data_IF_837505591920
#
_entry.id   IF_837505591920
#
_cell.length_a   1.000
_cell.length_b   1.000
_cell.length_c   1.000
_cell.angle_alpha   90.00
_cell.angle_beta   90.00
_cell.angle_gamma   90.00
#
_symmetry.space_group_name_H-M   'P 1'
#
loop_
_entity.id
_entity.type
_entity.pdbx_description
1 polymer ?
#
# COMPACT_ATOMS: atom_id res chain seq x y z
N UNK A 1 18.50 46.43 11.63
CA UNK A 1 17.32 45.17 11.93
C UNK A 1 18.35 44.81 12.84
N UNK A 2 17.96 44.40 14.51
CA UNK A 2 18.39 43.69 15.43
C UNK A 2 18.47 42.45 14.97
N UNK A 3 19.79 41.27 14.68
CA UNK A 3 19.78 40.10 14.77
C UNK A 3 18.93 39.06 15.82
N UNK A 4 17.87 38.48 15.44
CA UNK A 4 17.14 37.47 16.85
C UNK A 4 18.34 36.17 16.82
N UNK A 5 19.13 36.21 18.00
CA UNK A 5 19.83 34.82 18.54
C UNK A 5 18.48 33.82 18.56
N UNK A 6 18.65 33.63 17.49
CA UNK A 6 18.34 31.93 17.76
C UNK A 6 18.76 30.58 18.96
N UNK A 7 19.28 30.61 18.68
CA UNK A 7 20.56 29.71 19.60
C UNK A 7 20.13 30.05 20.94
N UNK A 8 19.73 31.23 21.36
CA UNK A 8 19.74 31.60 22.95
C UNK A 8 18.81 31.08 23.39
N UNK A 9 17.58 31.43 22.57
CA UNK A 9 15.87 31.01 22.49
C UNK A 9 15.60 29.90 22.31
N UNK A 10 16.66 29.09 21.79
CA UNK A 10 16.02 27.55 21.74
C UNK A 10 17.00 26.81 22.59
N UNK A 11 18.01 27.69 23.37
CA UNK A 11 18.87 27.06 24.60
C UNK A 11 17.91 27.51 25.66
N UNK A 12 17.47 28.55 26.34
CA UNK A 12 16.25 28.80 26.92
C UNK A 12 15.08 27.91 26.90
N UNK A 13 14.54 27.95 25.79
CA UNK A 13 13.38 26.90 25.64
C UNK A 13 13.63 25.60 26.32
N UNK A 14 14.76 25.37 25.58
CA UNK A 14 15.32 23.54 26.37
C UNK A 14 15.74 23.90 27.88
N UNK A 15 15.83 24.09 28.20
CA UNK A 15 16.26 24.58 29.89
C UNK A 15 14.67 24.72 30.40
N UNK A 16 13.66 25.55 30.30
CA UNK A 16 12.61 25.54 30.42
C UNK A 16 11.97 24.20 30.28
N UNK A 17 12.00 23.61 29.31
CA UNK A 17 11.64 22.08 29.22
C UNK A 17 12.26 21.21 30.28
N UNK A 18 13.54 21.13 30.48
CA UNK A 18 14.22 20.47 31.30
C UNK A 18 13.51 20.60 32.81
N UNK A 19 13.68 21.45 33.03
CA UNK A 19 12.99 22.31 34.26
C UNK A 19 11.83 21.68 34.86
N UNK A 20 10.94 21.75 33.67
CA UNK A 20 9.22 21.63 33.91
C UNK A 20 9.03 20.22 33.33
N UNK A 21 9.83 19.41 32.94
CA UNK A 21 9.39 17.77 32.64
C UNK A 21 9.38 17.35 34.74
N UNK A 22 8.20 16.61 34.76
CA UNK A 22 8.17 15.95 35.81
C UNK A 22 8.81 14.85 35.83
N UNK A 23 9.31 14.52 37.07
CA UNK A 23 10.09 13.45 37.63
C UNK A 23 9.14 12.03 36.55
N UNK A 24 9.32 11.73 35.24
CA UNK A 24 8.09 10.99 34.83
C UNK A 24 8.86 9.59 35.25
N UNK A 25 8.19 8.96 36.34
CA UNK A 25 8.68 7.44 36.97
C UNK A 25 8.48 6.39 35.84
N UNK A 26 9.57 5.49 35.49
CA UNK A 26 9.13 4.31 33.95
C UNK A 26 8.17 4.30 33.11
N UNK A 27 8.27 5.86 32.27
CA UNK A 27 7.93 5.86 31.18
C UNK A 27 9.02 5.03 30.01
N UNK A 28 9.03 3.58 30.03
CA UNK A 28 10.10 3.02 29.26
C UNK A 28 9.46 3.94 27.59
N UNK A 29 11.40 4.44 27.27
CA UNK A 29 11.42 4.86 26.09
C UNK A 29 10.46 4.61 25.18
N UNK A 30 10.04 5.39 24.51
CA UNK A 30 9.28 5.34 23.49
C UNK A 30 9.86 4.06 22.31
N UNK A 31 9.20 3.79 21.56
CA UNK A 31 9.51 2.18 21.02
C UNK A 31 10.48 2.72 19.86
N UNK A 32 10.72 3.91 19.08
CA UNK A 32 11.18 4.25 18.69
C UNK A 32 12.67 4.53 18.88
N UNK A 33 12.85 4.63 19.90
CA UNK A 33 13.79 5.66 21.13
C UNK A 33 14.41 4.20 21.15
N UNK A 34 14.38 3.13 21.01
CA UNK A 34 14.83 1.52 21.51
C UNK A 34 15.38 0.59 20.31
N UNK A 35 15.34 1.10 18.72
CA UNK A 35 15.17 0.07 17.33
C UNK A 35 16.46 1.42 16.87
N UNK A 36 17.14 0.53 16.18
CA UNK A 36 18.16 1.28 15.59
C UNK A 36 17.33 1.37 14.42
N UNK A 37 17.89 2.44 13.68
CA UNK A 37 17.15 3.34 12.44
C UNK A 37 18.25 2.56 11.58
N UNK A 38 17.29 2.10 10.62
CA UNK A 38 17.62 1.20 8.79
C UNK A 38 16.96 1.91 7.84
N UNK A 39 17.58 2.04 6.56
CA UNK A 39 16.94 2.34 5.67
C UNK A 39 16.98 1.10 4.52
N UNK A 40 15.70 1.17 4.07
CA UNK A 40 15.41 -0.22 3.16
C UNK A 40 14.68 0.41 1.82
N UNK A 41 14.83 0.06 0.92
CA UNK A 41 14.28 0.04 -0.52
C UNK A 41 12.92 -0.83 -0.26
N UNK A 42 11.78 -0.35 -0.88
CA UNK A 42 10.78 -1.38 -1.11
C UNK A 42 10.61 -1.24 -2.80
N UNK A 43 9.54 -2.28 -3.61
CA UNK A 43 8.89 -2.07 -4.29
C UNK A 43 7.78 -0.85 -4.32
N UNK A 44 7.21 -0.23 -5.51
CA UNK A 44 5.58 0.46 -4.92
C UNK A 44 4.99 -0.17 -4.09
N UNK A 45 4.68 -1.74 -5.32
CA UNK A 45 3.49 -2.44 -4.65
C UNK A 45 3.52 -2.94 -3.48
N UNK A 46 4.64 -3.61 -2.84
CA UNK A 46 5.21 -4.06 -1.25
C UNK A 46 4.83 -3.08 -1.00
N UNK A 47 4.88 -1.47 -0.76
CA UNK A 47 5.14 -0.28 0.09
C UNK A 47 3.57 -0.10 0.19
N UNK A 48 2.37 -0.34 -0.70
CA UNK A 48 1.06 -0.06 -0.64
C UNK A 48 0.49 -1.32 -0.32
N UNK A 49 0.82 -2.76 -0.55
CA UNK A 49 0.03 -3.80 -0.08
C UNK A 49 0.54 -4.28 1.78
N UNK A 50 1.84 -3.47 1.69
CA UNK A 50 2.17 -2.85 3.67
C UNK A 50 0.93 -2.03 3.83
N UNK A 51 0.93 -0.74 3.46
CA UNK A 51 0.15 -0.04 4.35
C UNK A 51 -1.36 -0.50 4.11
N UNK A 52 -1.77 -1.15 3.16
CA UNK A 52 -3.12 -1.67 3.35
C UNK A 52 -3.38 -2.70 4.43
N UNK A 53 -2.26 -3.21 4.50
CA UNK A 53 -2.86 -4.64 5.45
C UNK A 53 -2.43 -3.68 7.08
N UNK A 54 -1.48 -2.91 6.76
CA UNK A 54 -1.23 -2.39 8.54
C UNK A 54 -2.74 -1.57 8.90
N UNK A 55 -3.36 -0.78 8.16
CA UNK A 55 -4.86 -0.42 8.24
C UNK A 55 -5.65 -1.05 8.36
N UNK A 56 -5.37 -2.85 7.91
CA UNK A 56 -6.39 -3.71 7.63
C UNK A 56 -6.51 -4.43 9.43
N UNK A 57 -5.21 -4.40 9.87
CA UNK A 57 -4.93 -4.88 11.38
C UNK A 57 -5.52 -3.99 12.35
N UNK A 58 -5.40 -2.78 12.20
CA UNK A 58 -5.58 -1.68 12.91
C UNK A 58 -7.42 -1.75 12.62
N UNK A 59 -7.98 -2.22 11.98
CA UNK A 59 -9.40 -1.57 11.86
C UNK A 59 -10.14 -3.39 12.50
N UNK A 60 -9.24 -4.08 12.22
CA UNK A 60 -9.81 -5.52 13.02
C UNK A 60 -9.38 -5.69 14.36
N UNK A 61 -8.37 -5.22 14.90
CA UNK A 61 -7.96 -5.15 16.66
C UNK A 61 -9.07 -4.96 17.21
N UNK A 62 -9.21 -5.94 18.34
CA UNK A 62 -10.15 -5.67 19.06
C UNK A 62 -9.86 -4.49 20.46
N UNK A 63 -8.82 -4.73 21.01
CA UNK A 63 -7.90 -3.59 21.85
C UNK A 63 -7.28 -2.72 21.11
N UNK A 64 -7.40 -1.58 21.95
CA UNK A 64 -6.15 -0.53 21.40
C UNK A 64 -5.28 -0.08 22.57
N UNK A 65 -4.00 0.00 21.68
CA UNK A 65 -2.74 -0.27 22.18
C UNK A 65 -1.69 0.51 21.09
N UNK A 66 -0.45 0.04 21.11
CA UNK A 66 0.73 0.41 19.90
C UNK A 66 0.39 0.42 18.77
N UNK A 67 0.22 1.44 17.83
CA UNK A 67 0.05 1.52 16.51
C UNK A 67 0.49 0.56 15.45
N UNK A 68 -0.15 -0.31 15.08
CA UNK A 68 0.79 -1.36 13.56
C UNK A 68 0.92 -0.25 12.20
N UNK A 69 2.44 -0.40 12.27
CA UNK A 69 3.11 0.28 10.71
C UNK A 69 3.67 -0.74 10.33
N UNK A 70 4.23 -0.27 8.63
CA UNK A 70 4.67 -0.83 7.88
C UNK A 70 6.19 -1.03 8.63
N UNK A 71 6.08 -0.47 9.16
CA UNK A 71 7.72 -0.90 9.95
C UNK A 71 7.48 -1.74 10.90
N UNK A 72 6.20 -1.90 11.43
CA UNK A 72 6.10 -3.34 12.69
C UNK A 72 5.55 -4.39 11.37
N UNK A 73 5.24 -4.37 10.46
CA UNK A 73 5.24 -5.48 9.72
C UNK A 73 6.89 -5.94 9.37
N UNK A 74 7.38 -5.00 8.90
CA UNK A 74 9.05 -5.34 8.34
C UNK A 74 9.20 -5.76 9.22
N UNK A 75 9.71 -5.59 10.49
CA UNK A 75 10.06 -6.39 11.88
C UNK A 75 9.56 -7.49 11.66
N UNK A 76 8.15 -7.99 12.28
CA UNK A 76 7.75 -9.04 12.05
C UNK A 76 8.21 -10.01 10.50
N UNK A 77 8.30 -9.40 9.61
CA UNK A 77 8.62 -10.50 8.35
C UNK A 77 10.38 -10.51 8.80
N UNK A 78 11.04 -9.66 9.59
CA UNK A 78 12.67 -10.16 9.86
C UNK A 78 12.25 -11.40 10.34
N UNK A 79 11.86 -11.12 11.67
CA UNK A 79 11.67 -12.16 12.47
C UNK A 79 11.19 -13.48 12.59
N UNK A 80 10.48 -13.64 11.28
CA UNK A 80 10.01 -14.82 10.74
C UNK A 80 11.16 -15.10 9.66
N UNK A 81 11.87 -14.61 8.79
CA UNK A 81 12.67 -14.86 8.05
C UNK A 81 14.18 -15.45 9.19
N UNK A 82 14.44 -14.66 10.05
CA UNK A 82 15.56 -14.98 10.77
C UNK A 82 15.26 -16.64 11.72
N UNK A 83 14.00 -16.75 12.06
CA UNK A 83 13.74 -17.99 12.79
C UNK A 83 13.77 -19.29 11.82
N UNK A 84 13.83 -18.90 10.30
CA UNK A 84 13.22 -19.83 9.20
C UNK A 84 15.16 -19.60 8.52
N UNK A 85 16.36 -19.37 8.80
CA UNK A 85 17.48 -19.08 8.71
C UNK A 85 18.35 -20.75 8.16
N UNK A 86 18.02 -21.47 8.55
CA UNK A 86 18.51 -22.51 8.05
C UNK A 86 17.89 -23.40 6.80
N UNK A 87 16.77 -23.02 6.76
CA UNK A 87 15.71 -23.34 5.08
C UNK A 87 16.14 -22.38 4.33
N UNK A 88 17.22 -21.28 4.44
CA UNK A 88 17.70 -20.41 3.10
C UNK A 88 18.39 -20.81 2.13
N UNK A 89 18.32 -21.07 0.68
CA UNK A 89 18.85 -21.44 -0.02
C UNK A 89 18.55 -20.53 -1.03
N UNK A 90 19.56 -20.44 -1.87
CA UNK A 90 19.82 -19.58 -3.29
C UNK A 90 20.60 -18.48 -3.79
N UNK A 91 20.76 -18.21 -4.20
CA UNK A 91 21.36 -16.84 -4.90
C UNK A 91 20.94 -15.59 -5.22
N UNK A 92 19.71 -15.48 -5.74
CA UNK A 92 18.75 -14.60 -6.00
C UNK A 92 17.59 -14.31 -4.92
N UNK A 93 17.09 -12.98 -4.71
CA UNK A 93 15.84 -13.00 -4.20
C UNK A 93 14.61 -13.89 -4.56
N UNK A 94 14.81 -13.94 -5.74
CA UNK A 94 13.22 -15.64 -6.02
C UNK A 94 13.59 -16.39 -5.14
N UNK A 95 15.14 -17.07 -5.69
CA UNK A 95 15.05 -18.40 -4.81
C UNK A 95 15.13 -18.50 -3.60
N UNK A 96 15.75 -17.60 -2.64
CA UNK A 96 15.45 -17.25 -1.20
C UNK A 96 13.91 -17.12 -1.06
N UNK A 97 13.31 -16.41 -1.01
CA UNK A 97 11.81 -16.64 -1.05
C UNK A 97 11.18 -17.44 -0.97
N UNK A 98 11.16 -18.45 -2.59
CA UNK A 98 10.78 -19.46 -2.71
C UNK A 98 11.74 -20.54 -1.63
N UNK A 99 12.37 -20.80 -0.98
CA UNK A 99 12.68 -21.72 -0.02
C UNK A 99 11.98 -21.34 1.35
N UNK A 100 11.88 -20.25 1.58
CA UNK A 100 10.95 -19.82 2.84
C UNK A 100 9.67 -19.64 3.15
N UNK A 101 9.25 -19.83 1.74
CA UNK A 101 7.46 -19.98 1.29
C UNK A 101 7.13 -20.73 0.98
N UNK A 102 7.58 -22.51 0.39
CA UNK A 102 7.16 -23.70 0.04
C UNK A 102 6.10 -23.98 0.89
N UNK A 103 5.33 -23.64 2.28
CA UNK A 103 4.32 -24.38 2.98
C UNK A 103 3.07 -23.04 3.09
N UNK A 104 3.60 -21.68 2.28
CA UNK A 104 2.41 -20.41 1.75
C UNK A 104 1.63 -20.76 0.90
N UNK A 105 1.93 -21.51 0.01
CA UNK A 105 2.03 -21.69 -1.58
C UNK A 105 0.83 -22.98 -1.79
N UNK A 106 0.63 -23.67 -0.46
CA UNK A 106 -0.62 -24.18 -0.52
C UNK A 106 -1.89 -23.75 -0.05
N UNK A 107 -2.01 -22.71 0.15
CA UNK A 107 -3.10 -21.72 0.84
C UNK A 107 -3.61 -21.18 -0.60
N UNK A 108 -2.08 -20.64 -1.11
CA UNK A 108 -2.86 -19.88 -2.60
C UNK A 108 -2.83 -21.02 -3.84
N UNK A 109 -3.88 -21.86 -3.53
CA UNK A 109 -4.10 -22.12 -4.81
C UNK A 109 -4.90 -21.13 -5.52
N UNK A 110 -4.20 -20.66 -7.16
CA UNK A 110 -4.64 -19.99 -8.05
C UNK A 110 -5.98 -21.12 -8.99
N UNK A 111 -7.13 -20.60 -8.29
CA UNK A 111 -8.59 -21.35 -9.87
C UNK A 111 -7.93 -21.11 -10.90
N UNK A 112 -7.56 -22.09 -11.09
CA UNK A 112 -6.82 -21.83 -13.35
C UNK A 112 -8.42 -21.47 -13.57
N UNK A 113 -8.18 -20.11 -14.44
CA UNK A 113 -8.95 -19.90 -15.46
C UNK A 113 -8.14 -20.86 -16.96
N UNK A 114 -8.30 -21.84 -16.79
CA UNK A 114 -7.81 -22.76 -18.07
C UNK A 114 -9.22 -22.55 -19.57
N UNK A 115 -8.21 -21.34 -20.35
CA UNK A 115 -8.83 -21.64 -21.97
C UNK A 115 -9.87 -22.31 -21.90
N UNK A 116 -10.76 -21.38 -22.32
CA UNK A 116 -11.94 -21.57 -23.46
C UNK A 116 -11.22 -20.88 -25.25
N UNK A 117 -10.26 -21.90 -25.25
CA UNK A 117 -10.05 -21.92 -27.08
C UNK A 117 -9.75 -23.63 -27.49
N UNK A 118 -10.85 -23.60 -28.10
CA UNK A 118 -10.99 -24.47 -29.03
C UNK A 118 -11.55 -24.66 -29.58
N UNK A 119 -12.55 -24.77 -30.89
CA UNK A 119 -14.02 -25.02 -31.41
C UNK A 119 -14.06 -24.56 -33.35
N UNK A 120 -12.83 -25.07 -33.41
CA UNK A 120 -12.89 -25.17 -35.26
C UNK A 120 -14.09 -26.19 -35.68
N UNK A 121 -15.33 -25.63 -36.38
CA UNK A 121 -16.39 -25.95 -36.97
C UNK A 121 -16.22 -25.79 -38.27
N UNK A 122 -15.52 -26.61 -39.37
CA UNK A 122 -15.73 -26.72 -40.76
C UNK A 122 -17.34 -26.79 -40.96
N UNK A 123 -17.42 -26.18 -41.97
CA UNK A 123 -17.92 -26.75 -43.56
C UNK A 123 -19.95 -26.05 -43.20
N UNK A 124 -20.27 -25.19 -44.21
CA UNK A 124 -21.97 -25.69 -44.66
C UNK A 124 -22.36 -23.85 -44.97
N UNK A 125 -21.67 -23.09 -46.37
CA UNK A 125 -22.77 -22.42 -47.15
C UNK A 125 -23.42 -23.21 -48.32
N UNK A 126 -24.79 -23.00 -48.26
CA UNK A 126 -25.69 -21.56 -48.49
C UNK A 126 -26.78 -21.64 -48.48
N UNK A 127 -27.47 -20.53 -47.93
CA UNK A 127 -29.32 -20.19 -48.21
C UNK A 127 -29.02 -18.87 -48.65
N UNK A 128 -29.33 -18.91 -49.59
CA UNK A 128 -29.57 -16.96 -50.42
C UNK A 128 -31.11 -16.88 -49.73
N UNK A 129 -31.61 -15.94 -49.38
CA UNK A 129 -32.69 -15.13 -49.39
C UNK A 129 -32.64 -13.54 -49.17
N UNK A 130 -32.58 -12.98 -50.46
CA UNK A 130 -32.88 -11.48 -50.84
C UNK A 130 -34.48 -11.32 -49.99
N UNK A 131 -33.98 -10.18 -49.23
CA UNK A 131 -35.44 -9.30 -49.50
C UNK A 131 -35.57 -8.52 -48.08
N UNK A 132 -35.09 -7.01 -49.01
CA UNK A 132 -35.93 -5.47 -48.29
C UNK A 132 -35.08 -4.88 -47.19
N UNK A 133 -34.62 -4.03 -47.30
CA UNK A 133 -34.75 -3.17 -45.77
C UNK A 133 -35.74 -2.69 -45.18
N UNK A 134 -36.20 -1.82 -44.48
CA UNK A 134 -34.97 -0.38 -43.76
C UNK A 134 -34.68 -0.85 -42.20
N UNK A 135 -33.60 0.20 -42.20
CA UNK A 135 -33.08 0.82 -40.77
C UNK A 135 -34.29 1.17 -39.96
N UNK A 136 -34.46 1.71 -38.94
CA UNK A 136 -34.35 2.83 -38.37
C UNK A 136 -33.25 2.76 -36.66
N UNK A 137 -32.64 3.96 -36.65
CA UNK A 137 -32.51 4.87 -35.11
C UNK A 137 -31.26 4.72 -34.70
N UNK A 138 -29.75 5.27 -35.04
CA UNK A 138 -28.99 5.75 -34.25
C UNK A 138 -29.89 6.19 -32.78
N UNK A 139 -29.48 5.51 -31.40
CA UNK A 139 -29.42 6.21 -30.37
C UNK A 139 -28.28 6.91 -30.41
N UNK A 140 -28.51 8.36 -30.50
CA UNK A 140 -27.66 9.42 -29.75
C UNK A 140 -27.33 9.09 -28.37
N UNK A 141 -26.15 9.70 -27.85
CA UNK A 141 -26.22 10.06 -26.43
C UNK A 141 -26.58 11.27 -26.11
N UNK A 142 -27.17 11.95 -25.14
CA UNK A 142 -27.88 12.85 -24.54
C UNK A 142 -26.19 13.41 -23.87
N UNK A 143 -25.22 14.73 -24.56
CA UNK A 143 -24.49 15.19 -23.86
C UNK A 143 -25.53 16.30 -23.09
N UNK A 144 -25.09 16.04 -21.57
CA UNK A 144 -25.72 16.99 -21.06
C UNK A 144 -24.75 18.69 -20.49
N UNK A 145 -25.23 19.29 -20.74
CA UNK A 145 -24.24 20.90 -20.79
C UNK A 145 -24.77 21.45 -19.26
N UNK A 146 -23.39 22.04 -19.02
CA UNK A 146 -23.84 23.16 -17.69
C UNK A 146 -22.38 22.49 -16.93
N UNK A 147 -22.12 23.17 -16.14
CA UNK A 147 -21.65 24.62 -15.88
C UNK A 147 -20.46 25.46 -15.02
N UNK A 148 -19.94 26.51 -15.33
CA UNK A 148 -18.51 26.71 -14.96
C UNK A 148 -17.88 27.10 -13.66
N UNK A 149 -16.86 26.70 -13.33
CA UNK A 149 -15.87 27.50 -11.91
C UNK A 149 -16.25 28.45 -11.87
N UNK A 150 -16.31 29.37 -10.86
CA UNK A 150 -16.43 30.62 -10.40
C UNK A 150 -15.32 31.33 -10.19
N UNK A 151 -14.74 31.86 -11.08
CA UNK A 151 -13.38 32.92 -10.52
C UNK A 151 -13.80 33.78 -9.43
N UNK A 152 -12.75 33.55 -8.72
CA UNK A 152 -12.36 34.46 -7.29
C UNK A 152 -11.45 35.56 -7.94
N UNK A 153 -12.22 36.88 -8.36
CA UNK A 153 -11.68 38.25 -8.10
C UNK A 153 -10.37 38.42 -7.21
N UNK A 154 -9.55 38.86 -7.28
CA UNK A 154 -8.51 39.61 -6.68
C UNK A 154 -8.33 41.26 -6.60
N UNK A 155 -8.60 42.10 -5.57
CA UNK A 155 -9.35 43.16 -5.78
C UNK A 155 -7.55 43.87 -5.42
N UNK A 156 -7.47 44.74 -6.46
CA UNK A 156 -6.05 45.18 -5.91
C UNK A 156 -6.08 46.84 -6.48
#
# INVERSE_FOLDING_TARGET
MPKVDLADKLSAARARVDAELPEFVDAEAPMFARLTRKETRLREDQYAELSALARSLMRRRRVKGERITENTLIRVAVDLLLARRDELRGSDEDELRKSVTHGVAELQTPVAQQSRSDGLRQSGTPVVCDSDSPAPRLFAPLALAGSPVPTIGVVS
#
